data_IF_591188104699
#
_entry.id   IF_591188104699
#
_cell.length_a   1.000
_cell.length_b   1.000
_cell.length_c   1.000
_cell.angle_alpha   90.00
_cell.angle_beta   90.00
_cell.angle_gamma   90.00
#
_symmetry.space_group_name_H-M   'P 1'
#
loop_
_entity.id
_entity.type
_entity.pdbx_description
1 polymer ?
#
# COMPACT_ATOMS: atom_id res chain seq x y z
N UNK A 1 -11.55 -9.37 -16.66
CA UNK A 1 -11.79 -9.03 -14.92
C UNK A 1 -12.73 -7.88 -15.00
N UNK A 2 -13.81 -8.17 -14.78
CA UNK A 2 -14.34 -6.76 -13.73
C UNK A 2 -14.34 -6.68 -12.45
N UNK A 3 -14.04 -5.33 -12.10
CA UNK A 3 -13.62 -5.59 -10.74
C UNK A 3 -14.15 -3.92 -9.88
N UNK A 4 -15.00 -4.11 -9.13
CA UNK A 4 -15.58 -3.13 -8.47
C UNK A 4 -14.68 -2.70 -7.22
N UNK A 5 -14.87 -1.29 -7.07
CA UNK A 5 -14.30 -0.33 -6.38
C UNK A 5 -13.78 -0.61 -5.16
N UNK A 6 -15.14 -1.47 -4.31
CA UNK A 6 -14.74 -2.16 -2.94
C UNK A 6 -13.89 -3.03 -2.78
N UNK A 7 -13.25 -3.69 -3.81
CA UNK A 7 -12.56 -4.73 -3.77
C UNK A 7 -11.06 -4.34 -3.89
N UNK A 8 -10.96 -3.42 -4.32
CA UNK A 8 -9.60 -2.36 -4.09
C UNK A 8 -9.37 -1.65 -2.65
N UNK A 9 -8.25 -1.88 -1.72
CA UNK A 9 -7.88 -1.58 -0.28
C UNK A 9 -6.38 -0.90 -0.69
N UNK A 10 -6.36 0.18 0.36
CA UNK A 10 -5.25 0.43 0.12
C UNK A 10 -4.19 -0.13 1.79
N UNK A 11 -3.02 -0.37 1.90
CA UNK A 11 -2.32 -0.47 3.22
C UNK A 11 -2.33 0.50 4.05
N UNK A 12 -2.07 1.37 3.62
CA UNK A 12 -2.16 2.63 4.33
C UNK A 12 -3.18 3.23 4.79
N UNK A 13 -4.35 2.94 4.92
CA UNK A 13 -5.77 2.82 5.12
C UNK A 13 -5.93 2.08 6.10
N UNK A 14 -5.82 0.66 5.85
CA UNK A 14 -5.94 -0.17 6.78
C UNK A 14 -5.04 -0.19 8.29
N UNK A 15 -4.21 0.26 8.15
CA UNK A 15 -3.17 0.47 9.62
C UNK A 15 -3.52 1.27 10.28
N UNK A 16 -3.88 2.59 10.41
CA UNK A 16 -4.37 3.21 11.38
C UNK A 16 -6.33 3.37 11.78
N UNK A 17 -6.38 3.26 12.58
CA UNK A 17 -8.10 4.22 12.83
C UNK A 17 -7.83 5.22 12.26
N UNK A 18 -9.21 5.65 12.52
CA UNK A 18 -9.83 6.70 11.21
C UNK A 18 -9.56 8.35 12.62
N UNK A 19 -9.61 7.95 14.14
CA UNK A 19 -9.16 8.75 15.11
C UNK A 19 -7.81 9.10 15.47
N UNK A 20 -7.03 8.75 14.45
CA UNK A 20 -5.45 8.70 14.34
C UNK A 20 -5.50 10.17 13.59
N UNK A 21 -3.81 10.77 14.35
CA UNK A 21 -3.81 11.89 13.66
C UNK A 21 -2.99 12.04 12.54
N UNK A 22 -3.67 11.18 11.15
CA UNK A 22 -2.70 10.81 9.88
C UNK A 22 -3.55 11.55 8.90
N UNK A 23 -2.52 12.05 8.14
CA UNK A 23 -3.10 12.85 7.22
C UNK A 23 -3.80 12.40 6.39
N UNK A 24 -3.21 12.11 4.62
CA UNK A 24 -3.46 10.92 3.59
C UNK A 24 -3.53 9.15 3.92
N UNK A 25 -2.95 9.03 5.19
CA UNK A 25 -2.66 7.62 5.57
C UNK A 25 -1.15 7.26 5.53
N UNK A 26 -0.88 6.28 6.03
CA UNK A 26 0.67 5.67 5.81
C UNK A 26 1.37 5.34 4.44
N UNK A 27 2.64 5.59 4.87
CA UNK A 27 3.44 5.50 3.52
C UNK A 27 4.32 4.49 3.94
N UNK A 28 5.40 4.11 2.91
CA UNK A 28 6.89 3.42 3.33
C UNK A 28 6.91 2.15 2.98
N UNK A 29 8.14 1.95 2.87
CA UNK A 29 8.42 0.15 2.94
C UNK A 29 8.08 -0.54 3.74
N UNK A 30 7.57 -0.35 5.12
CA UNK A 30 7.09 -1.28 6.17
C UNK A 30 5.37 -1.24 5.83
N UNK A 31 4.55 -0.19 5.42
CA UNK A 31 3.44 0.09 5.19
C UNK A 31 2.61 -1.49 4.62
N UNK A 32 3.14 -1.39 3.76
CA UNK A 32 2.49 -2.74 2.55
C UNK A 32 2.97 -4.11 3.33
N UNK A 33 3.98 -4.22 3.70
CA UNK A 33 4.20 -5.23 4.25
C UNK A 33 3.84 -5.63 5.85
N UNK A 34 3.58 -4.92 6.66
CA UNK A 34 3.36 -4.93 7.99
C UNK A 34 1.30 -5.67 7.91
N UNK A 35 1.29 -4.86 6.59
CA UNK A 35 -0.49 -4.87 6.61
C UNK A 35 -0.93 -6.25 5.58
N UNK A 36 0.28 -6.85 4.78
CA UNK A 36 0.01 -8.20 4.11
C UNK A 36 0.39 -9.50 5.32
N UNK A 37 1.34 -9.50 5.63
CA UNK A 37 1.79 -10.03 6.80
C UNK A 37 1.24 -10.44 7.67
N UNK A 38 1.03 -9.19 8.70
CA UNK A 38 0.05 -9.07 10.14
C UNK A 38 -1.33 -9.47 10.03
N UNK A 39 -1.65 -9.04 8.54
CA UNK A 39 -3.31 -8.94 8.66
C UNK A 39 -3.56 -9.42 8.17
N UNK A 40 -3.37 -9.48 6.16
CA UNK A 40 -4.05 -10.05 5.21
C UNK A 40 -3.64 -11.04 4.65
N UNK A 41 -2.77 -11.89 5.25
CA UNK A 41 -2.29 -13.48 4.78
C UNK A 41 -3.34 -14.28 6.26
N UNK A 42 -3.28 -13.98 7.40
CA UNK A 42 -3.92 -14.23 8.41
C UNK A 42 -5.54 -14.40 8.04
N UNK A 43 -6.05 -13.39 7.44
CA UNK A 43 -7.25 -13.27 6.79
C UNK A 43 -7.53 -14.93 5.54
N UNK A 44 -6.78 -14.61 4.74
CA UNK A 44 -6.06 -15.74 3.81
C UNK A 44 -6.46 -17.08 4.37
N UNK A 45 -5.67 -17.65 5.86
CA UNK A 45 -5.51 -18.47 6.19
C UNK A 45 -6.60 -18.99 6.86
N UNK A 46 -7.68 -17.50 7.10
CA UNK A 46 -9.29 -17.68 7.76
C UNK A 46 -9.66 -18.20 6.80
N UNK A 47 -9.44 -17.97 5.41
CA UNK A 47 -10.70 -18.35 4.29
C UNK A 47 -11.12 -16.78 3.97
N UNK A 48 -11.33 -16.05 4.17
CA UNK A 48 -11.57 -14.39 4.58
C UNK A 48 -10.90 -14.36 2.72
N UNK A 49 -10.40 -14.44 2.57
CA UNK A 49 -9.77 -14.10 1.21
C UNK A 49 -9.40 -15.45 0.25
N UNK A 50 -9.73 -15.78 -0.57
CA UNK A 50 -9.26 -16.63 -1.67
C UNK A 50 -8.10 -16.40 -2.08
N UNK A 51 -8.19 -15.48 -2.88
CA UNK A 51 -6.93 -14.78 -3.63
C UNK A 51 -7.17 -13.46 -3.67
N UNK A 52 -5.76 -12.52 -3.34
CA UNK A 52 -5.33 -11.06 -3.19
C UNK A 52 -3.93 -10.93 -4.80
N UNK A 53 -4.50 -9.19 -5.01
CA UNK A 53 -3.27 -9.33 -5.78
C UNK A 53 -2.69 -8.22 -5.30
N UNK A 54 -1.25 -8.12 -4.51
CA UNK A 54 -0.83 -7.12 -3.46
C UNK A 54 0.28 -6.47 -4.78
N UNK A 55 -0.09 -4.90 -4.68
CA UNK A 55 1.01 -4.28 -5.45
C UNK A 55 1.34 -3.48 -4.05
N UNK A 56 2.46 -3.27 -4.38
CA UNK A 56 3.67 -2.65 -3.85
C UNK A 56 3.98 -1.58 -4.34
N UNK A 57 3.99 -0.34 -4.27
CA UNK A 57 4.44 1.05 -4.75
C UNK A 57 5.43 1.84 -4.49
N UNK A 58 6.34 2.54 -4.72
CA UNK A 58 7.37 3.19 -4.39
C UNK A 58 7.58 4.52 -5.36
N UNK A 59 8.06 5.44 -4.72
CA UNK A 59 8.61 7.01 -5.37
C UNK A 59 10.45 6.67 -5.65
N UNK A 60 10.36 7.45 -6.44
CA UNK A 60 12.49 7.52 -6.41
C UNK A 60 12.67 9.03 -6.16
N UNK A 61 12.50 9.38 -5.30
CA UNK A 61 12.83 10.81 -4.75
C UNK A 61 14.26 10.99 -3.91
N UNK A 62 15.55 11.03 -5.31
CA UNK A 62 16.54 11.56 -4.56
C UNK A 62 16.73 12.97 -4.12
N UNK A 63 17.24 13.70 -2.81
CA UNK A 63 17.01 15.42 -2.55
C UNK A 63 17.76 15.87 -3.67
N UNK A 64 18.63 15.63 -4.51
CA UNK A 64 19.02 16.25 -5.52
C UNK A 64 18.33 16.79 -6.84
N UNK A 65 17.62 15.32 -7.31
CA UNK A 65 16.25 15.42 -7.96
C UNK A 65 15.08 15.85 -8.16
N UNK A 66 15.18 15.90 -6.40
CA UNK A 66 13.79 17.43 -5.96
C UNK A 66 13.92 18.66 -5.89
N UNK A 67 15.53 18.90 -5.51
CA UNK A 67 16.33 20.29 -5.47
C UNK A 67 15.83 20.80 -7.48
N UNK A 68 16.80 20.15 -7.72
CA UNK A 68 16.71 20.32 -9.41
C UNK A 68 15.66 20.31 -10.40
N UNK A 69 14.40 20.15 -9.67
CA UNK A 69 12.84 20.06 -10.12
C UNK A 69 12.81 19.22 -10.82
N UNK A 70 13.56 17.73 -11.00
CA UNK A 70 13.15 17.20 -11.64
C UNK A 70 11.78 16.17 -11.55
N UNK A 71 11.12 15.13 -12.59
CA UNK A 71 9.86 14.69 -12.37
C UNK A 71 10.81 13.46 -11.45
N UNK A 72 9.28 13.11 -10.83
CA UNK A 72 9.47 11.47 -9.75
C UNK A 72 9.15 10.45 -10.05
N UNK A 73 10.05 9.84 -11.00
CA UNK A 73 9.83 8.27 -11.38
C UNK A 73 9.11 7.14 -10.18
N UNK A 74 8.15 6.62 -10.48
CA UNK A 74 7.75 5.97 -9.25
C UNK A 74 7.63 4.26 -9.99
N UNK A 75 7.55 3.19 -9.08
CA UNK A 75 7.46 2.25 -9.18
C UNK A 75 6.48 1.37 -8.87
N UNK A 76 5.54 0.24 -9.27
CA UNK A 76 4.92 -1.32 -8.67
C UNK A 76 5.32 -2.16 -8.94
N UNK A 77 5.34 -3.19 -7.84
CA UNK A 77 5.58 -4.25 -8.02
C UNK A 77 4.71 -5.36 -7.38
N UNK A 78 4.02 -6.15 -8.44
CA UNK A 78 3.16 -7.17 -7.90
C UNK A 78 3.04 -8.43 -7.61
N UNK A 79 2.31 -8.77 -6.45
CA UNK A 79 2.79 -10.84 -6.32
C UNK A 79 0.99 -11.22 -5.89
#
# INVERSE_FOLDING_TARGET
LKLERKQFQDCGLIIYKEDQPVNAGASGAACSAVVLYGHLLNEMKKGTYKRILVVATGALLPPLSVQQNESIPCIAHAV
#
